data_IF_391811334539
#
_entry.id   IF_391811334539
#
_cell.length_a   1.000
_cell.length_b   1.000
_cell.length_c   1.000
_cell.angle_alpha   90.00
_cell.angle_beta   90.00
_cell.angle_gamma   90.00
#
_symmetry.space_group_name_H-M   'P 1'
#
loop_
_entity.id
_entity.type
_entity.pdbx_description
1 polymer ?
#
# COMPACT_ATOMS: atom_id res chain seq x y z
N UNK A 1 -36.57 54.36 -2.45
CA UNK A 1 -35.66 53.87 -3.34
C UNK A 1 -34.42 53.76 -3.15
N UNK A 2 -33.46 54.76 -2.29
CA UNK A 2 -32.46 54.42 -2.38
C UNK A 2 -31.88 53.56 -1.04
N UNK A 3 -32.53 53.90 -0.18
CA UNK A 3 -32.62 52.86 0.96
C UNK A 3 -32.58 50.50 0.11
N UNK A 4 -33.57 50.95 0.02
CA UNK A 4 -34.16 49.20 -0.74
C UNK A 4 -32.92 48.40 -1.24
N UNK A 5 -31.85 49.59 -2.14
CA UNK A 5 -31.15 49.07 -2.97
C UNK A 5 -29.82 49.24 -2.22
N UNK A 6 -29.58 50.27 -1.19
CA UNK A 6 -28.66 50.01 -0.54
C UNK A 6 -28.55 48.47 0.75
N UNK A 7 -29.86 48.29 1.26
CA UNK A 7 -29.99 47.04 1.54
C UNK A 7 -29.58 45.86 1.08
N UNK A 8 -30.41 45.73 -0.35
CA UNK A 8 -29.84 44.20 -1.21
C UNK A 8 -28.48 44.59 -1.28
N UNK A 9 -27.91 45.46 -1.70
CA UNK A 9 -25.97 46.02 -1.96
C UNK A 9 -25.63 45.23 -0.68
N UNK A 10 -25.57 45.25 0.98
CA UNK A 10 -25.54 44.99 1.79
C UNK A 10 -25.15 43.20 2.30
N UNK A 11 -26.94 43.02 1.57
CA UNK A 11 -26.79 41.54 1.48
C UNK A 11 -26.52 40.79 0.07
N UNK A 12 -25.36 41.34 -1.04
CA UNK A 12 -25.00 40.77 -2.28
C UNK A 12 -23.49 40.94 -1.04
N UNK A 13 -23.16 42.07 -0.56
CA UNK A 13 -21.82 41.86 0.19
C UNK A 13 -21.27 41.15 1.12
N UNK A 14 -22.32 40.78 1.56
CA UNK A 14 -22.32 39.35 2.59
C UNK A 14 -22.28 38.01 1.83
N UNK A 15 -23.09 38.33 0.89
CA UNK A 15 -23.11 36.62 0.44
C UNK A 15 -21.56 36.54 -0.52
N UNK A 16 -21.17 37.60 -1.48
CA UNK A 16 -19.93 37.85 -1.70
C UNK A 16 -18.59 37.39 -0.97
N UNK A 17 -18.85 38.23 0.45
CA UNK A 17 -17.90 37.75 1.44
C UNK A 17 -17.89 36.08 1.90
N UNK A 18 -18.78 35.30 1.90
CA UNK A 18 -19.22 34.37 2.48
C UNK A 18 -18.67 33.22 1.14
N UNK A 19 -18.73 33.48 -0.01
CA UNK A 19 -18.34 32.72 -1.04
C UNK A 19 -16.76 32.94 -1.53
N UNK A 20 -15.97 34.17 -0.75
CA UNK A 20 -15.21 34.24 -1.30
C UNK A 20 -14.02 33.49 0.10
N UNK A 21 -14.41 33.37 1.45
CA UNK A 21 -14.11 32.72 2.56
C UNK A 21 -14.30 31.05 2.30
N UNK A 22 -15.56 30.70 1.65
CA UNK A 22 -15.14 29.84 1.30
C UNK A 22 -15.04 28.91 0.07
N UNK A 23 -14.38 29.93 -0.83
CA UNK A 23 -13.21 29.57 -1.81
C UNK A 23 -12.14 29.06 -1.24
N UNK A 24 -11.49 30.03 -0.36
CA UNK A 24 -10.10 29.91 0.24
C UNK A 24 -10.20 28.84 1.61
N UNK A 25 -11.18 28.54 2.05
CA UNK A 25 -11.43 27.73 3.47
C UNK A 25 -11.55 26.01 2.78
N UNK A 26 -12.16 25.66 1.83
CA UNK A 26 -12.57 24.49 0.95
C UNK A 26 -11.77 23.49 0.81
N UNK A 27 -10.76 24.19 0.32
CA UNK A 27 -9.88 23.40 -0.24
C UNK A 27 -8.64 23.26 0.41
N UNK A 28 -8.45 24.27 1.77
CA UNK A 28 -7.58 24.26 3.18
C UNK A 28 -8.47 22.55 4.14
N UNK A 29 -9.36 22.26 3.86
CA UNK A 29 -10.77 21.35 4.72
C UNK A 29 -10.29 19.93 4.11
N UNK A 30 -10.83 20.26 2.74
CA UNK A 30 -10.34 19.30 1.81
C UNK A 30 -9.40 18.11 2.13
N UNK A 31 -7.97 18.77 1.74
CA UNK A 31 -6.88 18.97 2.34
C UNK A 31 -6.29 18.10 3.34
N UNK A 32 -7.09 18.42 4.22
CA UNK A 32 -6.95 18.11 6.06
C UNK A 32 -7.75 16.62 6.06
N UNK A 33 -9.19 17.08 5.78
CA UNK A 33 -9.78 15.05 5.65
C UNK A 33 -8.89 14.51 4.95
N UNK A 34 -8.82 14.50 3.31
CA UNK A 34 -7.79 14.08 2.39
C UNK A 34 -6.58 13.37 3.39
N UNK A 35 -5.99 13.58 3.72
CA UNK A 35 -3.98 13.79 4.34
C UNK A 35 -5.05 12.58 5.43
N UNK A 36 -5.56 12.59 6.56
CA UNK A 36 -6.62 11.86 7.10
C UNK A 36 -6.93 10.63 7.12
N UNK A 37 -7.62 10.45 5.97
CA UNK A 37 -8.15 9.15 5.40
C UNK A 37 -6.55 8.14 4.30
N UNK A 38 -6.43 9.09 3.69
CA UNK A 38 -5.20 8.42 3.16
C UNK A 38 -3.86 8.06 4.54
N UNK A 39 -3.80 8.72 4.98
CA UNK A 39 -3.01 7.48 6.01
C UNK A 39 -3.40 6.44 6.55
N UNK A 40 -4.86 6.42 7.25
CA UNK A 40 -5.76 5.12 7.23
C UNK A 40 -5.74 4.16 6.25
N UNK A 41 -5.99 4.97 5.03
CA UNK A 41 -5.95 3.89 3.88
C UNK A 41 -4.46 3.52 3.24
N UNK A 42 -3.62 3.83 3.81
CA UNK A 42 -2.25 3.68 3.47
C UNK A 42 -1.95 2.75 4.55
N UNK A 43 -1.81 2.70 5.75
CA UNK A 43 -2.04 1.70 6.80
C UNK A 43 -2.34 0.53 6.13
N UNK A 44 -3.30 0.19 5.81
CA UNK A 44 -4.14 -0.94 5.15
C UNK A 44 -3.21 -1.79 4.58
N UNK A 45 -3.19 -0.64 3.29
CA UNK A 45 -2.32 -1.17 2.17
C UNK A 45 -1.21 -1.37 2.41
N UNK A 46 -0.24 -0.92 3.23
CA UNK A 46 0.96 -1.43 4.19
C UNK A 46 1.09 -3.10 4.85
N UNK A 47 -0.26 -2.70 5.40
CA UNK A 47 -0.29 -4.74 6.43
C UNK A 47 -0.99 -5.29 5.31
N UNK A 48 -1.46 -4.92 3.70
CA UNK A 48 -1.61 -6.21 2.57
C UNK A 48 -0.47 -6.46 2.09
N UNK A 49 0.60 -5.11 1.70
CA UNK A 49 1.56 -5.30 1.06
C UNK A 49 2.73 -6.50 1.63
N UNK A 50 2.51 -6.15 3.27
CA UNK A 50 3.64 -7.04 3.94
C UNK A 50 2.92 -8.66 4.19
N UNK A 51 1.65 -8.61 4.31
CA UNK A 51 1.50 -10.07 3.51
C UNK A 51 1.41 -10.82 2.56
N UNK A 52 1.36 -10.03 1.59
CA UNK A 52 1.88 -10.36 0.04
C UNK A 52 3.26 -10.98 0.23
N UNK A 53 3.57 -10.05 0.11
CA UNK A 53 5.32 -10.46 0.77
C UNK A 53 5.38 -11.73 1.56
N UNK A 54 5.42 -11.80 2.38
CA UNK A 54 5.04 -13.00 3.23
C UNK A 54 5.14 -14.41 2.56
N UNK A 55 3.33 -14.10 1.85
CA UNK A 55 3.08 -14.79 0.89
C UNK A 55 3.84 -15.56 -0.03
N UNK A 56 4.72 -14.78 -0.67
CA UNK A 56 5.62 -14.64 -1.80
C UNK A 56 6.56 -15.40 -1.32
N UNK A 57 7.27 -14.88 0.13
CA UNK A 57 8.46 -15.80 0.15
C UNK A 57 8.38 -17.41 0.58
N UNK A 58 6.57 -17.42 0.96
CA UNK A 58 6.72 -19.14 1.18
C UNK A 58 6.11 -19.99 0.02
N UNK A 59 5.48 -18.96 -0.82
CA UNK A 59 4.51 -19.87 -1.73
C UNK A 59 5.53 -19.97 -3.44
N UNK A 60 6.50 -18.71 -3.23
CA UNK A 60 6.70 -17.95 -4.56
C UNK A 60 6.11 -17.40 -5.72
N UNK A 61 4.86 -16.98 -5.37
CA UNK A 61 3.88 -16.22 -5.38
C UNK A 61 3.29 -15.31 -5.25
N UNK A 62 2.29 -14.39 -5.78
CA UNK A 62 1.01 -13.78 -4.66
C UNK A 62 0.06 -14.17 -5.11
N UNK A 63 -1.07 -13.92 -4.11
CA UNK A 63 -2.55 -14.32 -3.63
C UNK A 63 -3.11 -13.25 -4.34
N UNK A 64 -4.37 -13.51 -5.05
CA UNK A 64 -5.42 -12.67 -5.77
C UNK A 64 -6.21 -12.67 -5.07
N UNK A 65 -7.11 -13.73 -4.21
CA UNK A 65 -7.87 -13.77 -3.38
C UNK A 65 -7.52 -13.50 -1.99
N UNK A 66 -8.46 -12.14 -1.82
CA UNK A 66 -8.36 -11.64 -0.12
C UNK A 66 -8.79 -12.87 0.86
N UNK A 67 -9.51 -13.55 0.91
CA UNK A 67 -9.63 -14.63 1.79
C UNK A 67 -8.86 -15.58 2.08
N UNK A 68 -8.21 -16.18 1.17
CA UNK A 68 -6.71 -17.15 1.06
C UNK A 68 -5.72 -16.10 1.98
N UNK A 69 -5.80 -14.68 0.90
CA UNK A 69 -4.53 -14.13 2.16
C UNK A 69 -4.59 -13.91 3.49
N UNK A 70 -5.80 -13.56 3.89
CA UNK A 70 -6.52 -13.93 5.12
C UNK A 70 -6.05 -15.25 5.74
N UNK A 71 -6.91 -16.57 5.18
CA UNK A 71 -6.55 -17.61 6.03
C UNK A 71 -5.00 -18.17 6.08
N UNK A 72 -3.73 -17.63 5.24
CA UNK A 72 -2.53 -18.12 5.18
C UNK A 72 -1.85 -17.29 6.16
N UNK A 73 -1.93 -15.58 6.43
CA UNK A 73 -1.75 -15.02 7.78
C UNK A 73 -2.13 -15.97 8.77
N UNK A 74 -3.06 -16.45 9.13
CA UNK A 74 -3.79 -17.40 10.27
C UNK A 74 -3.38 -18.67 10.68
N UNK A 75 -3.21 -19.26 9.02
CA UNK A 75 -2.33 -20.70 9.28
C UNK A 75 -0.85 -21.06 9.12
N UNK A 76 -0.16 -19.77 8.67
CA UNK A 76 1.56 -19.87 7.97
C UNK A 76 2.57 -19.71 8.96
N UNK A 77 3.70 -20.49 9.36
CA UNK A 77 4.53 -20.32 9.36
C UNK A 77 5.55 -20.05 9.09
N UNK A 78 6.45 -18.80 8.99
CA UNK A 78 8.01 -18.66 8.84
C UNK A 78 9.02 -19.91 8.89
N UNK A 79 9.56 -20.52 8.11
CA UNK A 79 11.34 -21.34 8.46
C UNK A 79 11.77 -20.51 8.73
N UNK A 80 12.63 -20.44 10.21
CA UNK A 80 14.00 -19.55 10.59
C UNK A 80 14.88 -20.48 9.84
N UNK A 81 15.82 -19.94 8.89
CA UNK A 81 16.66 -20.85 8.36
C UNK A 81 18.38 -20.04 8.62
N UNK A 82 18.79 -20.22 9.14
CA UNK A 82 20.06 -20.16 9.34
C UNK A 82 21.30 -20.85 8.05
N UNK A 83 21.85 -19.50 7.14
CA UNK A 83 23.01 -19.75 6.76
C UNK A 83 24.21 -19.84 7.05
N UNK A 84 25.44 -21.13 7.16
CA UNK A 84 26.65 -20.52 7.93
C UNK A 84 27.49 -21.15 6.64
N UNK A 85 28.57 -20.77 6.40
CA UNK A 85 29.73 -20.65 5.32
C UNK A 85 30.52 -22.04 6.32
N UNK A 86 31.07 -23.17 5.27
CA UNK A 86 31.23 -23.77 5.78
C UNK A 86 32.45 -24.72 5.27
N UNK A 87 34.05 -25.34 5.05
CA UNK A 87 34.67 -25.87 3.90
C UNK A 87 35.13 -27.16 4.70
N UNK A 88 35.28 -27.86 3.86
CA UNK A 88 35.27 -28.89 3.87
C UNK A 88 36.50 -29.60 2.58
N UNK A 89 37.53 -30.54 2.90
CA UNK A 89 38.88 -31.18 2.21
C UNK A 89 37.98 -32.23 1.77
N UNK A 90 38.10 -32.14 0.28
CA UNK A 90 37.77 -33.40 -0.77
C UNK A 90 38.64 -33.64 -1.43
N UNK A 91 39.06 -35.31 -1.17
CA UNK A 91 39.98 -35.59 -2.21
C UNK A 91 39.52 -35.69 -4.02
N UNK A 92 40.51 -34.70 -4.52
CA UNK A 92 40.37 -34.79 -5.90
C UNK A 92 40.57 -35.97 -6.82
N UNK A 93 40.19 -36.94 -7.06
CA UNK A 93 40.58 -38.85 -7.95
C UNK A 93 41.16 -38.03 -9.35
N UNK A 94 40.96 -36.77 -10.05
CA UNK A 94 41.56 -37.05 -11.19
C UNK A 94 42.81 -36.21 -10.72
N UNK A 95 42.93 -35.49 -10.21
CA UNK A 95 44.21 -34.51 -9.84
C UNK A 95 44.94 -35.23 -9.19
N UNK A 96 44.60 -36.09 -8.38
CA UNK A 96 45.09 -36.73 -7.20
C UNK A 96 45.97 -36.28 -5.75
N UNK A 97 45.03 -35.01 -5.66
CA UNK A 97 45.40 -34.16 -4.55
C UNK A 97 44.04 -33.72 -3.12
N UNK A 98 44.53 -33.00 -2.37
CA UNK A 98 43.30 -33.00 -1.18
C UNK A 98 42.64 -31.49 -2.03
N UNK A 99 41.72 -31.08 -2.02
CA UNK A 99 41.06 -29.65 -2.21
C UNK A 99 40.32 -29.25 -1.31
N UNK A 100 40.44 -27.96 -0.98
CA UNK A 100 39.47 -27.32 0.13
C UNK A 100 38.04 -27.24 -0.78
N UNK A 101 36.90 -27.35 -0.43
CA UNK A 101 35.98 -26.93 -1.33
C UNK A 101 34.62 -26.50 -0.16
N UNK A 102 34.22 -24.97 -0.35
CA UNK A 102 33.40 -24.49 0.34
C UNK A 102 31.85 -24.75 0.26
N UNK A 103 31.48 -24.60 0.80
CA UNK A 103 29.85 -24.97 0.62
C UNK A 103 29.16 -24.67 1.63
N UNK A 104 27.75 -24.36 1.37
CA UNK A 104 26.87 -23.41 2.24
C UNK A 104 26.09 -24.26 2.77
N UNK A 105 25.76 -24.16 4.25
CA UNK A 105 25.09 -25.11 5.16
C UNK A 105 23.74 -24.08 5.16
N UNK A 106 22.47 -24.80 5.47
CA UNK A 106 21.43 -23.69 4.92
C UNK A 106 20.45 -24.88 6.38
N UNK A 107 20.37 -24.79 7.85
CA UNK A 107 19.98 -25.42 8.89
C UNK A 107 18.64 -24.66 9.04
N UNK A 108 17.56 -25.02 9.47
CA UNK A 108 16.53 -24.49 9.42
C UNK A 108 16.50 -24.49 11.71
N UNK A 109 16.34 -23.51 11.98
CA UNK A 109 16.37 -23.50 13.15
C UNK A 109 14.81 -23.46 13.87
N UNK A 110 13.99 -23.48 13.24
CA UNK A 110 12.53 -23.44 13.67
C UNK A 110 11.59 -22.84 13.43
N UNK A 111 10.24 -22.94 13.74
CA UNK A 111 9.42 -21.94 13.24
C UNK A 111 8.70 -20.95 13.89
N UNK A 112 8.31 -19.43 12.98
CA UNK A 112 7.71 -18.55 13.35
C UNK A 112 6.45 -18.23 12.97
N UNK A 113 5.11 -18.06 13.62
CA UNK A 113 3.87 -17.52 13.09
C UNK A 113 4.08 -16.21 12.18
N UNK A 114 3.80 -16.57 10.88
CA UNK A 114 3.61 -15.34 10.33
C UNK A 114 2.65 -13.92 10.81
N UNK A 115 1.31 -14.02 11.62
CA UNK A 115 1.03 -13.57 12.07
C UNK A 115 1.56 -12.61 13.36
N UNK A 116 2.11 -13.46 14.30
CA UNK A 116 2.82 -13.18 15.52
C UNK A 116 3.83 -12.19 15.08
N UNK A 117 4.50 -12.55 13.90
CA UNK A 117 6.16 -11.50 13.41
C UNK A 117 5.59 -10.47 12.47
N UNK A 118 4.88 -10.43 12.16
CA UNK A 118 4.04 -9.25 11.29
C UNK A 118 2.97 -8.64 11.41
N UNK A 119 2.24 -8.94 12.66
CA UNK A 119 0.97 -8.58 12.58
C UNK A 119 0.98 -8.74 14.00
N UNK A 120 1.39 -7.16 15.08
CA UNK A 120 1.63 -7.00 16.61
C UNK A 120 -0.08 -7.16 17.18
N UNK A 121 -1.50 -6.57 15.66
CA UNK A 121 -2.62 -7.01 16.36
C UNK A 121 -3.47 -7.18 15.62
N UNK A 122 -4.69 -8.07 16.03
CA UNK A 122 -5.40 -9.31 15.20
C UNK A 122 -6.24 -8.54 13.80
N UNK A 123 -5.54 -6.93 13.52
CA UNK A 123 -6.19 -6.13 12.54
C UNK A 123 -5.98 -6.83 11.18
N UNK A 124 -5.46 -7.69 10.84
CA UNK A 124 -5.11 -8.39 9.02
C UNK A 124 -6.42 -8.93 9.08
N UNK A 125 -7.67 -9.10 10.29
CA UNK A 125 -9.08 -9.77 9.31
C UNK A 125 -9.47 -8.94 8.25
N UNK A 126 -9.44 -7.11 8.75
CA UNK A 126 -9.89 -5.47 8.38
C UNK A 126 -9.19 -5.39 7.80
N UNK A 127 -7.87 -5.84 7.05
CA UNK A 127 -7.12 -4.95 6.26
C UNK A 127 -7.68 -5.07 5.04
N UNK A 128 -8.80 -5.23 4.56
CA UNK A 128 -8.93 -5.57 3.40
C UNK A 128 -10.03 -4.48 3.00
N UNK A 129 -11.28 -4.06 4.30
CA UNK A 129 -11.72 -3.08 4.18
C UNK A 129 -11.35 -1.75 4.11
N UNK A 130 -12.03 -0.64 3.57
CA UNK A 130 -11.67 0.85 3.29
C UNK A 130 -12.00 0.91 4.80
N UNK A 131 -11.22 1.81 5.41
CA UNK A 131 -10.83 1.80 6.99
C UNK A 131 -11.64 3.84 6.83
N UNK A 132 -12.66 3.71 6.56
CA UNK A 132 -14.02 5.23 6.47
C UNK A 132 -15.26 4.58 6.92
N UNK A 133 -16.01 5.84 7.67
CA UNK A 133 -16.90 5.62 8.10
C UNK A 133 -18.21 5.71 7.17
N UNK A 134 -19.09 4.99 6.75
CA UNK A 134 -20.26 5.22 5.97
C UNK A 134 -20.04 4.14 4.63
N UNK A 135 -19.06 3.82 4.36
CA UNK A 135 -18.28 3.25 3.06
C UNK A 135 -18.29 1.64 3.64
N UNK A 136 -19.13 0.64 2.77
CA UNK A 136 -18.38 -0.56 3.13
C UNK A 136 -18.13 -1.05 1.73
N UNK A 137 -16.63 -0.75 1.28
CA UNK A 137 -15.69 -1.13 0.00
C UNK A 137 -14.81 -1.68 0.36
N UNK A 138 -14.26 -2.39 -0.78
CA UNK A 138 -12.98 -3.47 -0.29
C UNK A 138 -11.99 -2.96 -1.60
N UNK A 139 -10.46 -3.47 -0.97
CA UNK A 139 -9.58 -2.82 -1.65
C UNK A 139 -9.75 -4.27 -2.70
N UNK A 140 -9.29 -3.62 -4.36
CA UNK A 140 -9.39 -4.39 -5.65
C UNK A 140 -7.85 -4.75 -5.51
N UNK A 141 -7.63 -6.32 -4.81
CA UNK A 141 -6.09 -7.18 -5.09
C UNK A 141 -6.34 -7.77 -6.52
N UNK A 142 -5.65 -7.65 -7.19
CA UNK A 142 -4.93 -8.49 -8.34
C UNK A 142 -3.72 -9.07 -8.25
N UNK A 143 -3.17 -10.27 -8.44
CA UNK A 143 -1.93 -10.69 -8.93
C UNK A 143 -1.71 -11.70 -10.12
N UNK A 144 -0.47 -11.65 -10.13
CA UNK A 144 0.09 -12.26 -11.68
C UNK A 144 1.16 -12.72 -11.91
N UNK A 145 1.84 -12.26 -13.21
CA UNK A 145 3.24 -12.14 -13.27
C UNK A 145 3.46 -11.28 -15.04
N UNK A 146 4.45 -10.59 -14.83
CA UNK A 146 5.34 -9.91 -16.28
C UNK A 146 6.56 -10.77 -16.44
N UNK A 147 6.48 -11.07 -17.68
CA UNK A 147 7.63 -11.49 -18.31
C UNK A 147 8.78 -10.38 -18.92
N UNK A 148 9.91 -10.20 -18.24
CA UNK A 148 10.98 -9.32 -18.85
C UNK A 148 12.48 -10.20 -18.82
N UNK A 149 12.70 -10.17 -19.66
CA UNK A 149 14.12 -10.28 -20.59
C UNK A 149 13.87 -11.99 -19.69
N UNK A 150 12.85 -12.75 -20.58
CA UNK A 150 12.44 -13.71 -20.60
C UNK A 150 12.24 -14.57 -19.07
N UNK A 151 12.46 -13.48 -18.14
CA UNK A 151 12.15 -13.98 -16.63
C UNK A 151 11.03 -13.69 -16.28
N UNK A 152 10.00 -14.44 -15.81
CA UNK A 152 8.60 -14.29 -15.27
C UNK A 152 8.54 -14.15 -14.18
N UNK A 153 8.42 -12.83 -13.58
CA UNK A 153 8.53 -11.86 -12.20
C UNK A 153 6.82 -12.22 -11.71
N UNK A 154 6.38 -12.78 -10.69
CA UNK A 154 5.42 -12.75 -10.18
C UNK A 154 5.23 -11.13 -9.58
N UNK A 155 4.17 -10.62 -9.67
CA UNK A 155 3.35 -8.79 -9.28
C UNK A 155 2.43 -9.34 -8.87
N UNK A 156 2.15 -8.09 -7.94
CA UNK A 156 0.46 -7.64 -7.36
C UNK A 156 0.40 -6.36 -7.45
N UNK A 157 -1.00 -6.16 -7.36
CA UNK A 157 -1.70 -4.85 -7.54
C UNK A 157 -2.87 -4.15 -6.36
N UNK A 158 -2.52 -3.75 -5.33
CA UNK A 158 -3.54 -3.53 -4.55
C UNK A 158 -3.97 -2.02 -5.01
N UNK A 159 -5.51 -1.51 -5.39
CA UNK A 159 -5.67 -0.64 -5.50
C UNK A 159 -7.46 -0.15 -5.05
N UNK A 160 -7.11 1.07 -4.44
CA UNK A 160 -8.78 2.06 -4.38
C UNK A 160 -8.90 3.16 -5.20
N UNK A 161 -10.40 3.40 -5.42
CA UNK A 161 -10.45 4.00 -6.31
C UNK A 161 -10.66 5.89 -5.43
N UNK A 162 -9.88 7.04 -5.34
CA UNK A 162 -10.10 7.91 -4.92
C UNK A 162 -11.80 8.68 -4.54
N UNK A 163 -12.01 8.08 -5.09
CA UNK A 163 -13.71 8.20 -4.85
C UNK A 163 -13.85 7.84 -3.69
N UNK A 164 -13.81 6.65 -3.86
CA UNK A 164 -14.27 5.53 -2.58
C UNK A 164 -13.91 6.75 -1.25
N UNK A 165 -12.53 7.16 -1.51
CA UNK A 165 -11.99 7.75 -0.32
C UNK A 165 -12.37 8.84 0.19
N UNK A 166 -12.68 9.50 -0.58
CA UNK A 166 -13.04 11.09 -0.56
C UNK A 166 -14.43 11.39 -0.88
N UNK A 167 -15.52 10.34 -0.79
CA UNK A 167 -16.84 10.41 -1.41
C UNK A 167 -18.07 11.36 -0.66
N UNK A 168 -17.78 11.87 0.33
CA UNK A 168 -18.42 13.20 0.65
C UNK A 168 -17.60 14.87 1.12
N UNK A 169 -16.86 14.67 -0.04
CA UNK A 169 -15.85 15.66 -0.05
C UNK A 169 -16.18 16.43 -1.63
N UNK A 170 -15.74 17.36 -1.97
CA UNK A 170 -16.61 18.48 -2.92
C UNK A 170 -16.03 17.94 -4.04
N UNK A 171 -16.86 17.43 -5.38
CA UNK A 171 -16.64 17.12 -6.15
C UNK A 171 -16.00 17.92 -7.42
N UNK A 172 -15.80 19.13 -7.59
CA UNK A 172 -14.84 19.49 -8.19
C UNK A 172 -13.23 19.76 -7.66
N UNK A 173 -13.37 19.85 -6.67
CA UNK A 173 -11.75 18.94 -6.04
C UNK A 173 -11.29 17.56 -5.53
N UNK A 174 -12.26 17.17 -5.80
CA UNK A 174 -11.77 15.41 -6.43
C UNK A 174 -11.76 15.11 -7.31
N UNK A 175 -11.89 16.16 -8.55
CA UNK A 175 -11.73 15.96 -9.75
C UNK A 175 -10.52 16.37 -9.94
N UNK A 176 -10.27 17.67 -9.62
CA UNK A 176 -8.61 18.05 -9.40
C UNK A 176 -7.69 17.41 -9.11
N UNK A 177 -8.03 16.59 -7.86
CA UNK A 177 -7.28 15.73 -7.18
C UNK A 177 -6.72 14.34 -7.87
N UNK A 178 -7.84 14.23 -8.93
CA UNK A 178 -7.59 12.68 -9.50
C UNK A 178 -6.71 13.03 -10.71
N UNK A 179 -6.26 14.66 -11.09
CA UNK A 179 -5.86 14.58 -11.98
C UNK A 179 -4.79 15.30 -11.71
N UNK A 180 -4.10 15.67 -10.12
CA UNK A 180 -2.53 15.62 -9.83
C UNK A 180 -1.90 15.01 -10.42
N UNK A 181 -0.50 15.23 -11.13
CA UNK A 181 0.57 14.92 -10.92
C UNK A 181 2.07 15.49 -10.52
N UNK A 182 1.87 14.71 -8.89
CA UNK A 182 3.20 15.31 -8.03
C UNK A 182 3.98 14.39 -7.44
N UNK A 183 5.13 15.04 -7.23
CA UNK A 183 5.86 14.32 -6.54
C UNK A 183 5.72 13.85 -4.94
N UNK A 184 4.80 14.71 -4.15
CA UNK A 184 4.70 14.80 -2.85
C UNK A 184 2.93 14.73 -2.73
N UNK A 185 2.70 14.05 -4.25
CA UNK A 185 1.17 13.61 -4.37
C UNK A 185 0.66 12.54 -4.67
N UNK A 186 -0.58 11.57 -4.31
CA UNK A 186 -0.39 10.38 -4.94
C UNK A 186 -1.04 10.65 -6.35
N UNK A 187 -0.89 10.09 -7.22
CA UNK A 187 -0.84 10.19 -8.33
C UNK A 187 -1.92 9.52 -9.35
N UNK A 188 -2.69 10.21 -10.10
CA UNK A 188 -4.35 9.38 -10.73
C UNK A 188 -5.41 9.38 -9.97
N UNK A 189 -6.24 8.05 -10.54
CA UNK A 189 -7.65 8.11 -9.50
C UNK A 189 -7.52 7.23 -8.32
N UNK A 190 -6.11 6.53 -8.26
CA UNK A 190 -6.37 5.34 -7.36
C UNK A 190 -5.22 5.58 -6.44
N UNK A 191 -5.27 5.16 -4.98
CA UNK A 191 -4.56 5.16 -4.33
C UNK A 191 -3.95 3.14 -4.02
N UNK A 192 -2.66 2.81 -4.67
CA UNK A 192 -2.48 1.62 -5.02
C UNK A 192 -0.80 1.25 -4.29
N UNK A 193 -0.83 0.02 -4.32
CA UNK A 193 0.19 -0.48 -3.75
C UNK A 193 0.97 -1.86 -4.79
N UNK A 194 2.19 -1.61 -5.36
CA UNK A 194 2.48 -2.62 -6.47
C UNK A 194 1.54 -1.88 -7.70
N UNK A 195 2.06 -2.91 -9.08
CA UNK A 195 1.95 -2.74 -9.91
C UNK A 195 1.36 -4.24 -10.98
N UNK A 196 0.71 -4.26 -11.73
CA UNK A 196 0.40 -5.56 -12.62
C UNK A 196 0.92 -4.88 -14.20
N UNK A 197 1.81 -4.13 -14.22
CA UNK A 197 2.57 -3.31 -15.25
C UNK A 197 3.76 -3.28 -15.18
N UNK A 198 4.40 -3.27 -14.03
CA UNK A 198 6.10 -3.06 -13.48
C UNK A 198 6.09 -4.39 -12.70
N UNK A 199 7.14 -4.47 -12.58
CA UNK A 199 8.18 -5.08 -11.48
C UNK A 199 8.26 -4.19 -9.76
N UNK A 200 7.24 -3.90 -9.11
CA UNK A 200 7.22 -2.33 -8.04
C UNK A 200 6.16 -3.52 -6.96
N UNK A 201 6.76 -2.99 -5.82
CA UNK A 201 6.13 -3.46 -4.85
C UNK A 201 5.87 -2.49 -4.16
N UNK A 202 6.22 -1.35 -4.31
CA UNK A 202 5.65 0.10 -3.19
C UNK A 202 4.43 0.67 -3.72
N UNK A 203 4.34 1.77 -2.84
CA UNK A 203 3.23 2.70 -3.13
C UNK A 203 3.01 3.69 -3.81
N UNK A 204 2.15 3.99 -4.57
CA UNK A 204 1.77 4.99 -5.12
C UNK A 204 2.12 6.92 -4.03
N UNK A 205 2.34 6.76 -2.93
CA UNK A 205 1.72 7.81 -1.77
C UNK A 205 3.26 8.09 -1.68
N UNK A 206 3.28 9.53 -0.85
CA UNK A 206 5.18 10.18 -0.59
C UNK A 206 5.10 9.38 0.92
N UNK A 207 6.03 9.64 1.57
CA UNK A 207 6.41 9.06 2.88
C UNK A 207 6.07 9.59 4.21
N UNK A 208 5.23 11.16 3.65
CA UNK A 208 4.56 11.75 4.49
C UNK A 208 3.45 11.03 4.99
N UNK A 209 2.75 10.19 4.13
CA UNK A 209 1.69 9.65 4.80
C UNK A 209 1.86 8.21 5.41
N UNK A 210 3.22 8.08 5.56
CA UNK A 210 3.70 6.68 6.11
C UNK A 210 5.29 7.28 6.85
N UNK A 211 5.35 8.16 8.23
CA UNK A 211 6.24 8.36 8.72
C UNK A 211 7.46 6.55 9.40
N UNK A 212 7.12 6.03 9.15
CA UNK A 212 7.81 4.38 9.74
C UNK A 212 8.22 4.11 8.09
N UNK A 213 9.23 4.31 7.25
CA UNK A 213 9.40 3.89 5.97
C UNK A 213 11.16 3.76 6.12
N UNK A 214 11.52 2.87 7.45
CA UNK A 214 12.94 2.59 7.79
C UNK A 214 12.69 1.03 8.50
#
# INVERSE_FOLDING_TARGET
>A
MKIVIQLVLWVVIGFLGYLVYNSVMGPVEFNKIKEARYAKAVENLRNIRTAQLAYKTVTGRFEKDPAKLIAFIDTAKFTLTQRRDSSFIRFNKILKIDEPRDTVVIDTLGYASVKDSLFKSNNHKNMMKVPIEGVDANFELDAGYINKNDLRIAVFEVKVAKDVLLHDLDKDLLAQEKEVVSVDGVNGPFLSVGSMNEVKTSGNWPLTYGANDQ
#
